data_IF_494725640550
#
_entry.id   IF_494725640550
#
_cell.length_a   1.000
_cell.length_b   1.000
_cell.length_c   1.000
_cell.angle_alpha   90.00
_cell.angle_beta   90.00
_cell.angle_gamma   90.00
#
_symmetry.space_group_name_H-M   'P 1'
#
loop_
_entity.id
_entity.type
_entity.pdbx_description
1 polymer ?
#
# COMPACT_ATOMS: atom_id res chain seq x y z
N UNK A 1 26.08 32.91 6.24
CA UNK A 1 27.09 32.54 5.24
C UNK A 1 27.74 31.07 4.75
N UNK A 2 28.03 30.61 5.62
CA UNK A 2 28.15 29.12 6.29
C UNK A 2 27.47 27.90 6.03
N UNK A 3 26.07 28.15 6.03
CA UNK A 3 25.16 27.29 5.75
C UNK A 3 24.65 27.44 4.38
N UNK A 4 24.56 28.50 3.81
CA UNK A 4 24.54 28.42 2.12
C UNK A 4 25.54 27.55 1.22
N UNK A 5 26.25 28.10 1.38
CA UNK A 5 27.52 27.40 0.94
C UNK A 5 27.35 25.58 1.40
N UNK A 6 26.83 25.36 2.42
CA UNK A 6 26.83 23.74 2.49
C UNK A 6 25.66 23.00 1.92
N UNK A 7 24.65 23.84 1.59
CA UNK A 7 23.40 23.57 0.78
C UNK A 7 23.56 24.03 -0.74
N UNK A 8 24.78 24.20 -0.73
CA UNK A 8 25.25 24.21 -2.58
C UNK A 8 24.56 25.10 -3.35
N UNK A 9 23.84 26.79 -2.65
CA UNK A 9 23.49 27.86 -2.85
C UNK A 9 24.69 28.99 -3.87
N UNK A 10 25.80 28.45 -3.70
CA UNK A 10 26.77 29.39 -4.01
C UNK A 10 26.92 28.95 -5.81
N UNK A 11 26.80 27.40 -5.68
CA UNK A 11 26.88 26.71 -6.52
C UNK A 11 25.89 26.50 -8.27
N UNK A 12 24.54 27.26 -7.10
CA UNK A 12 23.61 26.84 -7.53
C UNK A 12 23.04 28.13 -8.95
N UNK A 13 23.42 28.02 -9.85
CA UNK A 13 23.47 29.14 -11.16
C UNK A 13 22.03 29.40 -11.36
N UNK A 14 21.91 30.43 -11.68
CA UNK A 14 19.99 30.69 -11.41
C UNK A 14 19.06 30.44 -10.62
N UNK A 15 19.53 30.74 -9.37
CA UNK A 15 18.88 29.82 -8.21
C UNK A 15 18.37 31.54 -7.40
N UNK A 16 16.54 31.58 -7.68
CA UNK A 16 16.37 32.93 -7.65
C UNK A 16 15.81 33.04 -6.00
N UNK A 17 16.19 32.15 -5.38
CA UNK A 17 15.33 31.98 -3.98
C UNK A 17 16.48 32.28 -2.74
N UNK A 18 17.75 32.64 -3.27
CA UNK A 18 18.69 33.03 -2.65
C UNK A 18 18.59 33.78 -0.98
N UNK A 19 17.46 34.99 -1.15
CA UNK A 19 17.08 35.55 0.03
C UNK A 19 15.74 34.92 0.79
N UNK A 20 15.42 33.48 0.29
CA UNK A 20 14.51 32.76 1.61
C UNK A 20 15.52 31.88 2.00
N UNK A 21 16.53 31.81 1.47
CA UNK A 21 17.60 30.46 2.10
C UNK A 21 18.04 31.11 2.92
N UNK A 22 18.66 32.69 2.81
CA UNK A 22 19.31 33.66 3.83
C UNK A 22 18.53 33.62 5.28
N UNK A 23 16.93 34.24 4.68
CA UNK A 23 16.16 33.62 6.07
C UNK A 23 15.92 32.64 6.87
N UNK A 24 15.70 31.50 6.32
CA UNK A 24 15.74 30.05 6.75
C UNK A 24 16.99 29.63 7.07
N UNK A 25 18.73 29.69 6.67
CA UNK A 25 19.60 30.30 7.86
C UNK A 25 19.91 30.62 8.62
N UNK A 26 18.91 31.86 8.91
CA UNK A 26 18.79 32.71 10.34
C UNK A 26 17.97 32.13 11.44
N UNK A 27 17.03 31.40 11.04
CA UNK A 27 15.83 30.88 11.68
C UNK A 27 16.27 29.11 11.96
N UNK A 28 16.87 28.29 11.39
CA UNK A 28 17.88 27.58 12.23
C UNK A 28 18.07 27.33 13.24
N UNK A 29 19.12 28.52 13.50
CA UNK A 29 19.42 28.99 14.69
C UNK A 29 18.60 29.30 16.08
N UNK A 30 17.30 29.29 15.47
CA UNK A 30 15.91 29.56 16.62
C UNK A 30 15.30 28.10 16.85
N UNK A 31 14.68 28.38 18.09
CA UNK A 31 13.74 27.19 18.81
C UNK A 31 12.84 26.57 17.91
N UNK A 32 12.19 27.09 16.74
CA UNK A 32 10.98 27.40 15.69
C UNK A 32 11.82 25.99 15.00
N UNK A 33 12.78 25.84 14.56
CA UNK A 33 12.46 24.63 13.79
C UNK A 33 13.35 23.30 14.22
N UNK A 34 13.35 23.57 15.63
CA UNK A 34 14.04 22.17 16.35
C UNK A 34 12.51 21.80 16.60
N UNK A 35 11.60 21.39 16.54
CA UNK A 35 10.31 20.76 15.99
C UNK A 35 10.18 20.48 14.46
N UNK A 36 10.33 20.76 13.92
CA UNK A 36 10.16 20.38 12.48
C UNK A 36 11.23 19.46 12.30
N UNK A 37 12.43 19.54 12.50
CA UNK A 37 13.45 18.32 12.82
C UNK A 37 13.05 17.33 13.14
N UNK A 38 12.42 17.43 14.47
CA UNK A 38 11.79 16.29 14.89
C UNK A 38 10.74 15.62 14.46
N UNK A 39 10.29 16.40 13.60
CA UNK A 39 9.07 15.57 12.36
C UNK A 39 9.77 14.95 10.91
N UNK A 40 10.31 15.78 10.74
CA UNK A 40 11.54 14.53 9.69
C UNK A 40 11.76 13.79 10.29
N UNK A 41 12.45 13.92 11.35
CA UNK A 41 12.84 12.26 12.13
C UNK A 41 11.54 11.76 12.93
N UNK A 42 10.84 11.96 12.93
CA UNK A 42 9.43 10.80 13.26
C UNK A 42 9.64 9.45 12.69
N UNK A 43 10.05 9.72 11.58
CA UNK A 43 9.71 8.29 10.53
C UNK A 43 10.85 7.34 10.73
N UNK A 44 11.93 7.97 11.14
CA UNK A 44 13.19 7.38 11.70
C UNK A 44 13.40 6.79 12.89
N UNK A 45 14.08 5.13 13.30
CA UNK A 45 13.80 5.10 14.18
C UNK A 45 14.73 5.43 15.51
N UNK A 46 14.56 5.78 17.02
CA UNK A 46 15.36 6.29 17.46
C UNK A 46 16.58 6.09 17.67
N UNK A 47 17.48 4.59 17.26
CA UNK A 47 18.55 4.18 17.48
C UNK A 47 19.64 4.62 16.94
N UNK A 48 18.40 5.28 15.38
CA UNK A 48 18.99 5.59 14.28
C UNK A 48 19.62 7.60 13.94
N UNK A 49 18.30 7.92 15.02
CA UNK A 49 18.09 9.34 15.25
C UNK A 49 19.20 9.35 16.61
N UNK A 50 19.74 8.96 17.15
CA UNK A 50 20.74 9.05 18.09
C UNK A 50 22.15 9.19 17.40
N UNK A 51 22.61 8.15 16.36
CA UNK A 51 23.72 8.14 15.64
C UNK A 51 24.02 8.93 14.70
N UNK A 52 22.95 10.22 14.19
CA UNK A 52 22.74 11.10 13.25
C UNK A 52 23.61 12.48 14.12
N UNK A 53 24.13 13.79 13.92
CA UNK A 53 24.31 14.71 14.62
C UNK A 53 23.68 15.98 14.25
N UNK A 54 23.08 16.58 15.04
CA UNK A 54 22.41 17.87 14.37
C UNK A 54 22.39 18.56 13.42
N UNK A 55 23.74 18.45 12.79
CA UNK A 55 24.51 19.18 11.73
C UNK A 55 24.19 18.83 10.06
N UNK A 56 24.37 17.11 10.63
CA UNK A 56 24.10 16.58 9.50
C UNK A 56 22.45 16.75 8.67
N UNK A 57 21.95 16.45 10.04
CA UNK A 57 20.64 17.08 9.75
C UNK A 57 19.98 18.43 8.95
N UNK A 58 20.32 19.25 9.65
CA UNK A 58 20.27 20.61 9.68
C UNK A 58 21.01 20.79 7.98
N UNK A 59 21.89 20.07 7.62
CA UNK A 59 22.39 20.31 6.19
C UNK A 59 21.78 19.36 5.62
N UNK A 60 21.08 18.08 5.43
CA UNK A 60 19.98 17.21 4.80
C UNK A 60 18.82 18.24 4.47
N UNK A 61 18.43 18.63 5.54
CA UNK A 61 17.13 19.71 5.73
C UNK A 61 17.23 20.96 4.62
N UNK A 62 18.22 21.49 5.00
CA UNK A 62 18.63 22.72 4.35
C UNK A 62 18.56 22.41 2.70
N UNK A 63 19.45 21.34 2.29
CA UNK A 63 19.69 21.08 0.99
C UNK A 63 18.03 20.62 0.79
N UNK A 64 17.10 19.71 1.52
CA UNK A 64 15.98 19.35 1.06
C UNK A 64 14.91 21.13 0.48
N UNK A 65 14.95 21.53 1.20
CA UNK A 65 14.27 22.84 1.05
C UNK A 65 14.67 23.90 -0.02
N UNK A 66 16.23 23.79 -0.21
CA UNK A 66 16.63 24.32 -1.62
C UNK A 66 16.35 23.41 -2.78
N UNK A 67 16.10 22.24 -2.80
CA UNK A 67 15.51 21.39 -4.16
C UNK A 67 13.82 21.78 -4.07
N UNK A 68 13.25 21.68 -2.95
CA UNK A 68 12.00 22.15 -3.07
C UNK A 68 11.66 23.37 -3.94
N UNK A 69 12.39 24.28 -3.70
CA UNK A 69 12.61 25.80 -4.00
C UNK A 69 12.70 25.61 -5.02
N UNK A 70 13.90 25.05 -5.94
CA UNK A 70 13.71 25.22 -7.59
C UNK A 70 13.10 24.32 -7.56
N UNK A 71 12.31 23.52 -8.04
CA UNK A 71 11.39 22.88 -8.56
C UNK A 71 10.25 23.78 -8.62
N UNK A 72 9.86 24.53 -7.75
CA UNK A 72 8.69 25.63 -7.39
C UNK A 72 9.27 26.77 -8.44
N UNK A 73 10.65 26.91 -8.13
CA UNK A 73 11.14 27.82 -9.60
C UNK A 73 10.74 27.79 -11.18
N UNK A 74 10.89 26.02 -11.24
CA UNK A 74 10.76 25.51 -12.94
C UNK A 74 9.25 25.87 -12.91
N UNK A 75 8.71 24.99 -11.60
CA UNK A 75 7.34 25.41 -12.20
C UNK A 75 6.46 26.27 -12.19
N UNK A 76 7.16 27.72 -11.84
CA UNK A 76 6.29 29.01 -11.86
C UNK A 76 7.53 29.70 -13.22
N UNK A 77 8.45 29.22 -13.66
CA UNK A 77 9.05 29.73 -15.21
C UNK A 77 8.14 28.91 -16.14
N UNK A 78 7.95 27.11 -15.79
CA UNK A 78 6.80 26.85 -16.87
C UNK A 78 5.46 27.23 -16.84
N UNK A 79 5.06 27.86 -16.16
CA UNK A 79 3.96 28.37 -16.14
C UNK A 79 3.79 30.21 -16.50
N UNK A 80 5.52 30.32 -17.42
CA UNK A 80 5.09 31.97 -18.05
C UNK A 80 5.69 32.97 -17.21
N UNK A 81 5.93 32.23 -15.91
CA UNK A 81 6.34 33.19 -15.21
C UNK A 81 8.06 33.84 -15.62
N UNK A 82 8.27 35.10 -15.67
CA UNK A 82 10.08 35.70 -16.13
C UNK A 82 10.39 35.35 -14.75
N UNK A 83 11.93 35.67 -14.56
CA UNK A 83 13.06 35.76 -13.31
C UNK A 83 12.50 37.04 -12.52
N UNK A 84 12.13 38.06 -13.18
CA UNK A 84 11.39 39.16 -11.87
C UNK A 84 10.07 38.77 -11.68
N UNK A 85 9.49 37.95 -11.84
CA UNK A 85 7.86 37.47 -11.43
C UNK A 85 8.29 36.92 -10.48
N UNK A 86 9.21 35.93 -10.54
CA UNK A 86 9.82 34.72 -9.68
C UNK A 86 10.09 35.37 -8.31
N UNK A 87 10.95 36.33 -9.05
CA UNK A 87 11.56 37.15 -7.47
C UNK A 87 10.24 37.71 -6.30
N UNK A 88 9.26 38.22 -6.93
CA UNK A 88 8.03 38.47 -6.26
C UNK A 88 8.13 37.72 -5.46
N UNK A 89 7.64 36.28 -5.69
CA UNK A 89 7.69 34.92 -4.35
C UNK A 89 8.03 34.69 -3.11
N UNK A 90 9.58 35.87 -3.12
CA UNK A 90 10.49 35.59 -2.27
C UNK A 90 9.90 35.67 -0.70
N UNK A 91 9.30 36.51 -0.44
CA UNK A 91 8.32 37.05 0.81
C UNK A 91 7.45 36.06 1.48
N UNK A 92 6.35 35.90 -0.04
CA UNK A 92 5.65 34.40 0.40
C UNK A 92 6.01 33.08 0.87
N UNK A 93 7.15 32.68 0.21
CA UNK A 93 7.95 31.42 0.36
C UNK A 93 8.47 31.34 1.58
N UNK A 94 8.92 32.69 1.84
CA UNK A 94 9.79 32.93 3.78
C UNK A 94 8.80 32.95 4.64
N UNK A 95 6.81 33.39 4.32
CA UNK A 95 6.24 32.99 5.39
C UNK A 95 5.76 31.62 5.42
N UNK A 96 5.68 30.89 3.81
CA UNK A 96 5.52 29.88 3.65
C UNK A 96 6.13 28.30 4.42
N UNK A 97 7.00 28.75 4.23
CA UNK A 97 8.46 27.76 5.02
C UNK A 97 7.98 28.00 6.67
N UNK A 98 8.03 28.36 7.16
CA UNK A 98 7.98 28.80 8.43
C UNK A 98 6.29 28.10 8.82
N UNK A 99 5.39 27.66 8.34
CA UNK A 99 4.04 27.22 8.35
C UNK A 99 4.58 25.69 9.24
N UNK A 100 4.44 25.28 10.79
CA UNK A 100 4.18 24.44 10.92
C UNK A 100 3.81 22.88 10.05
N UNK A 101 2.90 22.54 9.53
CA UNK A 101 2.17 21.65 8.78
C UNK A 101 3.06 21.73 7.60
N UNK A 102 3.39 23.01 7.01
CA UNK A 102 4.14 22.51 5.52
C UNK A 102 5.28 22.18 5.65
N UNK A 103 6.16 22.61 6.92
CA UNK A 103 7.35 21.78 7.67
C UNK A 103 7.43 20.23 7.54
N UNK A 104 6.11 19.66 8.15
CA UNK A 104 5.52 18.18 8.17
C UNK A 104 6.02 17.78 7.13
N UNK A 105 5.05 18.34 6.08
CA UNK A 105 4.72 17.62 4.68
C UNK A 105 6.21 17.54 4.08
N UNK A 106 6.87 18.52 4.23
CA UNK A 106 8.20 18.81 3.55
C UNK A 106 9.10 18.02 4.47
N UNK A 107 9.33 17.87 4.84
CA UNK A 107 9.95 16.83 6.08
C UNK A 107 9.65 15.09 6.39
N UNK A 108 8.00 14.60 5.88
CA UNK A 108 7.87 13.68 5.35
C UNK A 108 8.38 12.74 4.59
N UNK A 109 9.01 13.65 3.60
CA UNK A 109 10.08 13.10 2.48
C UNK A 109 10.95 12.57 2.83
N UNK A 110 11.58 12.46 4.15
CA UNK A 110 12.86 11.86 4.65
C UNK A 110 12.29 10.90 5.41
N UNK A 111 10.62 10.26 5.55
CA UNK A 111 10.62 8.80 5.73
C UNK A 111 11.01 8.01 4.62
N UNK A 112 11.55 7.00 5.26
CA UNK A 112 11.77 6.00 4.04
C UNK A 112 11.18 5.02 3.50
N UNK A 113 9.83 5.53 3.48
CA UNK A 113 8.37 4.60 3.48
C UNK A 113 7.81 5.76 2.42
N UNK A 114 8.37 6.82 2.21
CA UNK A 114 7.76 7.60 1.58
C UNK A 114 7.08 7.70 -0.02
N UNK A 115 6.08 7.57 -0.24
CA UNK A 115 6.06 7.60 -1.77
C UNK A 115 5.27 9.06 -2.24
N UNK A 116 4.54 9.65 -1.39
CA UNK A 116 4.22 10.83 -2.19
C UNK A 116 4.52 12.11 -1.20
N UNK A 117 4.51 13.10 -1.03
CA UNK A 117 4.07 14.01 -0.09
C UNK A 117 2.74 14.85 -0.58
N UNK A 118 2.01 15.43 0.30
CA UNK A 118 0.47 15.64 0.40
C UNK A 118 0.44 17.46 -0.41
N UNK A 119 0.49 17.39 -1.77
CA UNK A 119 1.08 18.50 -2.74
C UNK A 119 -0.46 19.13 -2.55
N UNK A 120 -1.47 18.48 -2.08
CA UNK A 120 -3.07 19.20 -1.78
C UNK A 120 -3.09 19.88 -0.71
N UNK A 121 -2.49 19.88 0.29
CA UNK A 121 -2.77 20.19 1.46
C UNK A 121 -1.24 21.54 1.34
N UNK A 122 -0.61 21.47 0.66
CA UNK A 122 0.46 22.86 0.56
C UNK A 122 -0.14 23.69 -0.31
N UNK A 123 -0.76 23.81 -1.13
CA UNK A 123 -1.83 23.77 -2.35
C UNK A 123 -2.92 24.93 -1.16
N UNK A 124 -3.53 24.37 -0.59
CA UNK A 124 -4.66 24.74 0.54
C UNK A 124 -3.92 25.71 1.17
N UNK A 125 -2.55 25.07 2.04
CA UNK A 125 -2.58 26.36 3.17
C UNK A 125 -2.06 27.91 2.24
N UNK A 126 -1.32 27.55 1.20
CA UNK A 126 -0.99 28.51 0.16
C UNK A 126 -2.02 29.34 -0.16
N UNK A 127 -3.45 29.33 -0.41
CA UNK A 127 -4.57 29.78 -0.58
C UNK A 127 -5.38 30.15 0.71
N UNK A 128 -4.93 29.55 2.00
CA UNK A 128 -5.76 29.79 3.31
C UNK A 128 -4.99 31.29 3.80
N UNK A 129 -3.38 31.22 3.17
CA UNK A 129 -2.24 32.57 4.20
C UNK A 129 -2.44 33.42 3.54
N UNK A 130 -3.21 33.43 1.70
CA UNK A 130 -3.49 34.74 1.04
C UNK A 130 -2.10 34.92 0.80
N UNK A 131 -1.20 34.56 0.55
CA UNK A 131 -0.38 34.40 -0.26
C UNK A 131 0.10 34.82 -1.33
N UNK A 132 1.18 35.43 -2.48
CA UNK A 132 0.95 35.98 -3.48
C UNK A 132 0.45 34.65 -4.72
N UNK A 133 -0.54 35.53 -5.50
CA UNK A 133 -1.06 34.10 -6.55
C UNK A 133 -0.47 33.60 -7.11
N UNK A 134 -0.74 32.78 -7.33
CA UNK A 134 0.30 31.59 -8.29
C UNK A 134 -0.70 31.54 -9.85
N UNK A 135 0.08 31.36 -10.75
CA UNK A 135 -0.03 31.37 -12.89
C UNK A 135 -1.63 30.55 -12.19
N UNK A 136 -2.23 30.66 -13.72
CA UNK A 136 -3.28 29.83 -14.00
C UNK A 136 -2.67 28.21 -14.53
N UNK A 137 -1.51 28.03 -14.91
CA UNK A 137 -0.84 26.50 -15.24
C UNK A 137 0.16 26.15 -14.02
N UNK A 138 -0.10 26.67 -13.34
CA UNK A 138 0.53 25.89 -11.76
C UNK A 138 0.12 24.91 -11.22
N UNK A 139 1.16 23.92 -11.56
CA UNK A 139 0.50 22.50 -10.56
C UNK A 139 1.30 22.19 -9.52
N UNK A 140 0.61 22.11 -8.25
CA UNK A 140 1.27 21.62 -7.26
C UNK A 140 1.91 20.37 -6.90
N UNK A 141 1.15 19.60 -7.68
CA UNK A 141 1.01 18.13 -8.04
C UNK A 141 2.08 17.64 -8.74
N UNK A 142 3.06 18.66 -9.83
CA UNK A 142 4.56 18.19 -10.58
C UNK A 142 5.66 18.22 -9.20
N UNK A 143 5.27 18.95 -8.46
CA UNK A 143 6.36 19.20 -7.42
C UNK A 143 6.65 17.95 -6.74
N UNK A 144 5.39 16.77 -6.82
CA UNK A 144 5.59 16.00 -5.55
C UNK A 144 7.14 15.05 -6.33
N UNK A 145 6.96 14.26 -7.53
CA UNK A 145 7.72 13.23 -7.63
C UNK A 145 9.37 13.85 -8.10
N UNK A 146 9.36 14.90 -8.53
CA UNK A 146 10.96 15.49 -7.96
C UNK A 146 11.84 16.08 -6.88
N UNK A 147 10.59 16.12 -5.88
CA UNK A 147 10.96 16.83 -4.76
C UNK A 147 11.28 14.84 -3.90
N UNK A 148 10.67 14.31 -3.97
CA UNK A 148 10.75 13.01 -3.10
C UNK A 148 12.22 12.13 -4.06
N UNK A 149 12.51 12.50 -5.08
CA UNK A 149 13.71 11.90 -5.99
C UNK A 149 15.11 12.91 -5.25
N UNK A 150 14.93 14.14 -5.38
CA UNK A 150 15.89 14.93 -4.42
C UNK A 150 16.37 14.97 -3.39
N UNK A 151 15.08 14.49 -2.83
CA UNK A 151 15.30 14.22 -1.38
C UNK A 151 16.12 12.66 -0.95
N UNK A 152 16.13 11.85 -1.64
CA UNK A 152 16.34 10.39 -1.47
C UNK A 152 17.79 10.38 -2.14
N UNK A 153 18.05 11.19 -3.18
CA UNK A 153 19.36 11.36 -3.60
C UNK A 153 20.53 12.37 -2.29
N UNK A 154 19.94 13.21 -1.87
CA UNK A 154 20.12 13.95 -0.63
C UNK A 154 20.73 12.67 0.49
N UNK A 155 19.96 11.78 0.49
CA UNK A 155 20.43 10.59 2.06
C UNK A 155 21.75 10.11 1.36
N UNK A 156 21.40 9.35 0.33
CA UNK A 156 22.26 8.80 -0.38
C UNK A 156 23.24 9.58 -0.44
N UNK A 157 23.99 10.51 -0.90
CA UNK A 157 25.41 11.30 -1.25
C UNK A 157 25.84 11.28 0.32
N UNK A 158 24.57 11.10 1.50
CA UNK A 158 25.53 11.44 2.29
C UNK A 158 25.76 10.21 3.52
N UNK A 159 27.12 9.68 3.62
CA UNK A 159 27.62 8.42 3.93
C UNK A 159 26.86 7.95 5.13
N UNK A 160 25.97 9.47 6.26
CA UNK A 160 25.97 8.69 7.60
C UNK A 160 24.79 8.51 7.19
N UNK A 161 23.78 9.44 6.72
CA UNK A 161 22.19 9.44 6.70
C UNK A 161 22.26 8.09 5.73
N UNK A 162 22.88 7.91 4.47
CA UNK A 162 22.75 6.60 3.97
C UNK A 162 23.32 4.83 4.47
N UNK A 163 24.00 5.35 5.67
CA UNK A 163 23.71 4.12 6.98
C UNK A 163 22.85 4.26 7.83
N UNK A 164 22.30 4.90 8.02
CA UNK A 164 21.46 5.32 8.59
C UNK A 164 20.16 4.42 8.12
N UNK A 165 19.95 5.03 6.90
CA UNK A 165 18.82 4.45 6.17
C UNK A 165 18.80 3.20 5.91
N UNK A 166 19.88 2.53 5.38
CA UNK A 166 20.50 1.19 5.31
C UNK A 166 19.96 0.28 6.07
N UNK A 167 20.67 0.77 7.43
CA UNK A 167 20.54 0.10 8.75
C UNK A 167 18.85 -0.53 9.29
N UNK A 168 17.76 1.16 8.90
CA UNK A 168 16.28 1.11 8.93
C UNK A 168 16.21 0.03 8.14
N UNK A 169 16.46 -0.20 6.67
CA UNK A 169 16.11 -1.24 5.88
C UNK A 169 16.83 -2.71 6.49
N UNK A 170 17.58 -2.64 6.83
CA UNK A 170 18.04 -4.38 7.47
C UNK A 170 17.52 -4.06 8.52
N UNK A 171 17.24 -3.01 9.27
CA UNK A 171 16.28 -3.64 11.01
C UNK A 171 15.03 -4.20 10.46
N UNK A 172 14.16 -3.74 9.46
CA UNK A 172 13.03 -3.75 9.01
C UNK A 172 13.12 -5.03 8.01
N UNK A 173 13.93 -5.47 7.48
CA UNK A 173 14.39 -6.28 6.65
C UNK A 173 14.75 -7.62 7.45
N UNK A 174 15.34 -7.61 8.90
CA UNK A 174 15.58 -8.52 9.83
C UNK A 174 14.17 -8.59 10.40
N UNK A 175 13.60 -7.86 11.02
CA UNK A 175 12.08 -7.94 12.09
C UNK A 175 10.76 -8.75 10.54
N UNK A 176 11.10 -8.03 9.29
CA UNK A 176 10.63 -9.12 8.17
C UNK A 176 10.78 -10.36 8.09
N UNK A 177 12.67 -10.30 8.21
CA UNK A 177 13.05 -11.83 8.33
C UNK A 177 13.51 -13.25 9.19
N UNK A 178 12.66 -12.29 10.33
CA UNK A 178 12.36 -13.30 11.68
C UNK A 178 10.79 -13.05 11.61
N UNK A 179 9.92 -13.11 10.86
CA UNK A 179 8.67 -13.05 10.17
C UNK A 179 8.71 -14.03 9.53
N UNK A 180 9.67 -14.14 8.11
CA UNK A 180 9.79 -14.56 6.96
C UNK A 180 10.73 -15.53 7.24
N UNK A 181 11.06 -16.16 8.59
CA UNK A 181 12.41 -17.12 8.28
C UNK A 181 11.69 -18.45 7.17
N UNK A 182 12.10 -18.30 6.67
CA UNK A 182 12.10 -19.48 5.31
C UNK A 182 11.21 -19.12 3.75
N UNK A 183 10.99 -17.85 3.70
CA UNK A 183 10.51 -17.34 2.15
C UNK A 183 11.97 -16.76 1.44
N UNK A 184 12.11 -17.64 0.21
CA UNK A 184 12.96 -16.96 -0.39
C UNK A 184 13.30 -15.56 -0.77
N UNK A 185 14.41 -14.88 -0.57
CA UNK A 185 14.43 -13.70 -1.30
C UNK A 185 14.59 -13.20 -2.52
N UNK A 186 14.23 -14.34 -3.49
CA UNK A 186 14.15 -14.44 -5.04
C UNK A 186 12.36 -14.60 -5.44
N UNK A 187 11.87 -13.87 -4.60
CA UNK A 187 10.23 -13.98 -4.94
C UNK A 187 9.97 -13.26 -6.23
N UNK A 188 10.00 -14.73 -7.35
CA UNK A 188 9.56 -13.93 -9.27
C UNK A 188 8.48 -14.08 -9.06
N UNK A 189 7.96 -12.54 -9.55
CA UNK A 189 6.54 -12.64 -9.64
C UNK A 189 5.90 -13.31 -10.87
N UNK A 190 7.37 -13.34 -11.98
CA UNK A 190 6.56 -14.40 -13.22
C UNK A 190 6.61 -15.64 -13.25
N UNK A 191 7.18 -15.96 -12.23
CA UNK A 191 7.78 -17.38 -12.23
C UNK A 191 6.21 -18.08 -10.93
N UNK A 192 5.50 -17.00 -9.71
CA UNK A 192 4.45 -17.56 -9.79
C UNK A 192 3.33 -16.94 -10.68
N UNK A 193 2.75 -16.05 -11.48
CA UNK A 193 2.27 -16.62 -12.27
C UNK A 193 1.83 -17.59 -13.33
N UNK A 194 3.03 -18.07 -13.51
CA UNK A 194 3.31 -19.22 -14.18
C UNK A 194 2.95 -19.77 -13.73
N UNK A 195 3.28 -20.41 -12.08
CA UNK A 195 2.10 -21.42 -11.16
C UNK A 195 1.07 -21.31 -10.73
N UNK A 196 0.63 -20.12 -11.26
CA UNK A 196 -0.90 -20.04 -11.13
C UNK A 196 -1.67 -20.57 -12.24
N UNK A 197 -1.18 -20.47 -13.54
CA UNK A 197 -1.79 -20.56 -14.63
C UNK A 197 -1.58 -22.24 -15.02
N UNK A 198 -0.16 -22.83 -14.22
CA UNK A 198 -0.11 -24.10 -14.42
C UNK A 198 -1.14 -24.87 -13.69
N UNK A 199 -1.14 -24.58 -12.32
CA UNK A 199 -2.20 -24.65 -10.93
C UNK A 199 -3.49 -25.07 -11.35
N UNK A 200 -4.29 -24.33 -12.17
CA UNK A 200 -5.60 -23.37 -11.98
C UNK A 200 -5.96 -23.10 -13.25
N UNK A 201 -5.45 -23.17 -14.12
CA UNK A 201 -5.57 -22.74 -15.65
C UNK A 201 -6.70 -23.81 -16.26
N UNK A 202 -6.68 -25.07 -16.40
CA UNK A 202 -7.34 -25.92 -16.83
C UNK A 202 -8.28 -26.87 -15.95
N UNK A 203 -9.70 -26.60 -15.80
CA UNK A 203 -10.56 -27.71 -15.13
C UNK A 203 -9.96 -28.62 -14.41
N UNK A 204 -9.97 -29.36 -13.78
CA UNK A 204 -10.01 -30.34 -13.26
C UNK A 204 -10.65 -30.75 -12.82
N UNK A 205 -10.98 -32.00 -13.59
CA UNK A 205 -12.06 -33.11 -13.90
C UNK A 205 -11.68 -34.82 -13.59
N UNK A 206 -10.52 -34.81 -12.82
CA UNK A 206 -10.32 -36.09 -11.87
C UNK A 206 -11.33 -36.76 -11.32
N UNK A 207 -12.51 -36.51 -10.71
CA UNK A 207 -13.66 -36.48 -10.14
C UNK A 207 -14.57 -37.57 -10.74
N UNK A 208 -14.25 -36.98 -12.32
CA UNK A 208 -15.36 -37.12 -13.43
C UNK A 208 -15.49 -38.55 -14.16
N UNK A 209 -14.05 -38.26 -14.31
CA UNK A 209 -13.45 -39.49 -15.71
C UNK A 209 -11.90 -40.03 -14.93
N UNK A 210 -12.03 -41.26 -15.14
CA UNK A 210 -10.59 -42.07 -15.09
C UNK A 210 -10.00 -42.43 -16.40
N UNK A 211 -10.52 -41.89 -17.23
CA UNK A 211 -9.91 -42.39 -18.66
C UNK A 211 -8.71 -41.24 -19.42
N UNK A 212 -8.76 -39.54 -18.36
CA UNK A 212 -8.00 -39.15 -18.61
C UNK A 212 -7.41 -38.16 -19.92
N UNK A 213 -8.11 -38.32 -20.87
CA UNK A 213 -7.63 -38.36 -22.11
C UNK A 213 -8.34 -36.97 -23.21
N UNK A 214 -9.40 -36.76 -22.31
CA UNK A 214 -10.20 -35.30 -23.51
C UNK A 214 -9.97 -34.09 -23.27
N UNK A 215 -10.04 -33.91 -22.00
CA UNK A 215 -10.28 -32.81 -21.07
C UNK A 215 -9.71 -32.02 -20.46
N UNK A 216 -8.38 -32.18 -20.39
CA UNK A 216 -7.24 -31.54 -20.20
C UNK A 216 -7.44 -30.39 -20.90
N UNK A 217 -7.38 -29.95 -21.74
CA UNK A 217 -7.33 -28.72 -22.68
C UNK A 217 -8.80 -27.92 -22.53
N UNK A 218 -9.65 -27.98 -21.59
CA UNK A 218 -10.66 -27.10 -21.33
C UNK A 218 -10.53 -25.93 -19.98
N UNK A 219 -10.23 -24.50 -21.04
CA UNK A 219 -9.89 -23.61 -19.65
C UNK A 219 -10.56 -23.41 -18.69
N UNK A 220 -10.88 -22.82 -17.41
CA UNK A 220 -11.16 -22.54 -16.22
C UNK A 220 -12.22 -21.29 -17.15
N UNK A 221 -11.40 -20.20 -17.65
CA UNK A 221 -11.34 -18.66 -17.38
C UNK A 221 -12.82 -18.57 -19.15
N UNK A 222 -12.84 -19.83 -19.72
CA UNK A 222 -13.77 -20.34 -20.77
C UNK A 222 -14.91 -20.81 -20.34
N UNK A 223 -15.27 -21.42 -19.44
CA UNK A 223 -16.18 -22.29 -18.79
C UNK A 223 -17.06 -21.58 -17.85
N UNK A 224 -15.85 -20.57 -17.04
CA UNK A 224 -16.55 -20.11 -15.57
C UNK A 224 -18.06 -19.07 -16.08
N UNK A 225 -18.94 -19.76 -14.75
CA UNK A 225 -20.12 -18.64 -14.79
C UNK A 225 -20.05 -17.64 -13.31
N UNK A 226 -20.08 -16.71 -13.76
CA UNK A 226 -20.23 -16.07 -12.42
C UNK A 226 -21.26 -16.61 -11.23
N UNK A 227 -21.19 -17.16 -10.20
CA UNK A 227 -22.51 -16.94 -9.13
C UNK A 227 -22.86 -16.21 -8.95
N UNK A 228 -24.33 -15.77 -8.28
CA UNK A 228 -25.18 -15.52 -7.87
C UNK A 228 -25.36 -15.14 -6.59
N UNK A 229 -25.29 -14.22 -5.57
CA UNK A 229 -25.20 -14.33 -4.32
C UNK A 229 -25.90 -13.12 -4.04
N UNK A 230 -26.10 -13.37 -2.63
CA UNK A 230 -26.83 -12.04 -1.68
C UNK A 230 -26.10 -11.53 -0.70
N UNK A 231 -26.15 -10.62 -0.16
CA UNK A 231 -25.44 -9.89 0.57
C UNK A 231 -26.32 -9.88 2.40
N UNK A 232 -25.51 -10.23 3.07
CA UNK A 232 -25.80 -10.54 4.20
C UNK A 232 -25.39 -9.56 5.08
N UNK A 233 -26.08 -8.94 6.07
CA UNK A 233 -25.64 -8.01 7.22
C UNK A 233 -25.06 -8.55 8.75
N UNK A 234 -25.82 -9.99 8.78
CA UNK A 234 -25.09 -10.66 10.01
C UNK A 234 -24.86 -11.78 10.24
N UNK A 235 -23.97 -12.31 10.32
CA UNK A 235 -23.24 -14.36 10.05
C UNK A 235 -23.97 -14.59 11.33
N UNK A 236 -24.86 -15.32 11.10
CA UNK A 236 -25.00 -16.21 11.97
C UNK A 236 -24.26 -17.55 11.86
N UNK A 237 -22.62 -17.83 12.35
CA UNK A 237 -21.98 -19.38 11.93
C UNK A 237 -22.76 -20.76 11.81
N UNK A 238 -23.56 -20.46 13.54
CA UNK A 238 -23.66 -21.99 14.08
C UNK A 238 -25.15 -22.38 13.10
N UNK A 239 -25.83 -21.66 12.56
CA UNK A 239 -27.16 -22.32 11.84
C UNK A 239 -26.54 -22.68 10.49
N UNK A 240 -25.99 -22.11 10.00
CA UNK A 240 -25.20 -22.69 8.72
C UNK A 240 -24.35 -23.36 8.12
N UNK A 241 -23.41 -23.45 8.98
CA UNK A 241 -22.09 -24.52 8.84
C UNK A 241 -22.38 -25.82 8.81
N UNK A 242 -24.01 -26.04 9.26
CA UNK A 242 -24.20 -27.99 9.77
C UNK A 242 -24.14 -28.52 8.39
N UNK A 243 -23.44 -29.82 8.19
CA UNK A 243 -23.61 -30.37 7.13
C UNK A 243 -24.88 -30.86 7.32
N UNK A 244 -26.12 -30.69 5.35
CA UNK A 244 -27.23 -31.95 5.78
C UNK A 244 -27.07 -32.93 6.37
N UNK A 245 -26.06 -33.62 6.48
CA UNK A 245 -26.33 -34.94 7.41
C UNK A 245 -25.92 -34.71 8.93
N UNK A 246 -25.67 -33.66 9.28
CA UNK A 246 -25.56 -33.67 10.78
C UNK A 246 -27.02 -33.03 11.35
N UNK A 247 -27.84 -32.39 9.95
CA UNK A 247 -29.17 -31.56 10.43
C UNK A 247 -29.94 -32.79 10.24
N UNK A 248 -29.78 -34.19 9.11
CA UNK A 248 -30.67 -34.85 9.11
C UNK A 248 -30.43 -35.61 10.79
N UNK A 249 -29.37 -36.18 10.93
CA UNK A 249 -29.15 -36.74 12.28
C UNK A 249 -29.88 -36.28 13.38
N UNK A 250 -29.59 -34.52 13.64
CA UNK A 250 -30.47 -33.77 14.76
C UNK A 250 -31.91 -34.16 14.50
N UNK A 251 -32.22 -34.08 13.57
CA UNK A 251 -33.59 -34.15 13.29
C UNK A 251 -34.36 -35.87 13.51
N UNK A 252 -33.50 -36.55 13.55
CA UNK A 252 -33.83 -38.21 13.65
C UNK A 252 -33.49 -38.32 15.43
N UNK A 253 -32.32 -37.87 16.01
CA UNK A 253 -32.00 -38.07 17.19
C UNK A 253 -33.22 -36.97 18.43
N UNK A 254 -34.31 -36.24 17.86
CA UNK A 254 -34.53 -35.09 18.61
C UNK A 254 -33.94 -34.28 19.48
N UNK A 255 -32.39 -34.24 19.08
CA UNK A 255 -31.34 -33.10 19.99
C UNK A 255 -31.65 -32.26 19.69
N UNK A 256 -33.24 -31.33 19.43
CA UNK A 256 -33.01 -29.70 18.81
C UNK A 256 -33.14 -28.85 19.76
N UNK A 257 -32.31 -28.80 21.04
CA UNK A 257 -32.34 -28.26 21.75
C UNK A 257 -31.82 -26.87 21.96
N UNK A 258 -30.85 -26.49 21.30
CA UNK A 258 -30.02 -25.21 20.91
C UNK A 258 -30.46 -24.12 20.08
N UNK A 259 -31.51 -23.90 19.94
CA UNK A 259 -32.59 -22.63 18.91
C UNK A 259 -33.06 -21.33 20.49
N UNK A 260 -31.99 -20.52 20.50
CA UNK A 260 -32.73 -19.56 21.90
C UNK A 260 -34.00 -18.97 21.39
N UNK A 261 -33.69 -18.70 20.16
CA UNK A 261 -35.09 -17.65 19.38
C UNK A 261 -35.27 -17.62 18.06
N UNK A 262 -36.58 -18.39 17.95
CA UNK A 262 -37.57 -18.93 16.37
C UNK A 262 -37.28 -17.77 16.33
N UNK A 263 -37.65 -16.65 16.45
CA UNK A 263 -38.43 -15.39 16.28
C UNK A 263 -37.01 -14.31 15.43
N UNK A 264 -36.20 -14.43 15.69
CA UNK A 264 -35.19 -13.89 15.33
C UNK A 264 -34.36 -14.36 13.86
N UNK A 265 -34.73 -16.25 13.93
CA UNK A 265 -34.26 -16.42 12.33
C UNK A 265 -35.32 -16.39 11.91
N UNK A 266 -36.58 -16.46 11.97
CA UNK A 266 -37.73 -16.10 10.77
C UNK A 266 -36.99 -14.57 10.73
N UNK A 267 -36.95 -13.68 11.00
CA UNK A 267 -36.45 -12.43 10.53
C UNK A 267 -35.24 -12.32 10.21
N UNK A 268 -34.45 -13.30 10.14
CA UNK A 268 -33.10 -13.43 9.21
C UNK A 268 -33.10 -14.12 8.17
N UNK A 269 -33.74 -15.29 8.08
CA UNK A 269 -34.32 -15.87 6.93
C UNK A 269 -35.20 -14.77 5.85
N UNK A 270 -36.51 -14.35 6.33
CA UNK A 270 -36.90 -13.13 5.67
C UNK A 270 -36.16 -12.02 5.06
N UNK A 271 -35.20 -11.70 5.65
CA UNK A 271 -34.22 -10.76 5.23
C UNK A 271 -33.40 -10.95 4.34
N UNK A 272 -32.89 -12.45 4.47
CA UNK A 272 -32.24 -12.75 3.15
C UNK A 272 -33.10 -13.25 1.92
N UNK A 273 -34.09 -13.68 2.40
CA UNK A 273 -34.80 -13.97 0.95
C UNK A 273 -35.03 -12.54 0.02
N UNK A 274 -35.57 -11.30 1.23
CA UNK A 274 -35.62 -9.96 0.28
C UNK A 274 -34.26 -9.35 -0.31
N UNK A 275 -33.29 -10.27 0.03
CA UNK A 275 -31.93 -9.16 -0.15
C UNK A 275 -31.96 -9.28 -1.97
N UNK A 276 -31.23 -8.67 -2.55
CA UNK A 276 -31.42 -8.83 -4.02
C UNK A 276 -30.32 -9.67 -4.50
N UNK A 277 -30.39 -10.18 -5.60
CA UNK A 277 -29.53 -11.35 -5.89
C UNK A 277 -28.50 -10.50 -7.24
N UNK A 278 -26.84 -10.46 -7.06
CA UNK A 278 -26.54 -10.10 -7.63
C UNK A 278 -25.00 -10.52 -7.56
N UNK A 279 -24.34 -10.35 -8.98
CA UNK A 279 -23.05 -11.32 -9.41
C UNK A 279 -22.23 -11.21 -8.33
N UNK A 280 -21.32 -12.06 -7.90
CA UNK A 280 -20.43 -12.34 -7.02
C UNK A 280 -19.22 -11.60 -7.71
N UNK A 281 -18.95 -11.00 -8.53
CA UNK A 281 -17.83 -10.64 -9.50
C UNK A 281 -18.15 -8.80 -8.99
N UNK A 282 -19.23 -8.83 -9.12
CA UNK A 282 -19.48 -7.05 -9.08
C UNK A 282 -19.56 -7.05 -7.16
N UNK A 283 -19.78 -7.18 -6.92
CA UNK A 283 -19.59 -7.30 -5.31
C UNK A 283 -17.92 -7.40 -5.22
N UNK A 284 -17.30 -7.73 -5.21
CA UNK A 284 -15.52 -8.09 -5.49
C UNK A 284 -15.00 -6.81 -5.36
N UNK A 285 -15.72 -6.47 -6.79
CA UNK A 285 -15.03 -5.09 -7.56
C UNK A 285 -15.34 -4.06 -6.34
N UNK A 286 -16.63 -3.88 -6.50
CA UNK A 286 -17.22 -2.55 -5.51
C UNK A 286 -16.66 -3.16 -3.86
N UNK A 287 -16.48 -3.66 -3.53
CA UNK A 287 -16.37 -3.77 -2.06
C UNK A 287 -14.03 -3.70 -1.90
N UNK A 288 -13.66 -3.50 -3.01
CA UNK A 288 -11.98 -4.05 -3.41
C UNK A 288 -11.38 -2.63 -2.18
N UNK A 289 -12.21 -2.29 -1.63
CA UNK A 289 -11.41 -1.12 -0.41
C UNK A 289 -11.45 -1.48 1.10
N UNK A 290 -12.55 -2.66 1.26
CA UNK A 290 -13.08 -3.51 2.29
C UNK A 290 -12.01 -4.25 3.10
N UNK A 291 -11.19 -4.40 4.12
CA UNK A 291 -10.87 -5.26 4.77
C UNK A 291 -10.77 -6.72 4.42
N UNK A 292 -12.09 -7.40 4.85
CA UNK A 292 -12.56 -8.66 5.06
C UNK A 292 -13.82 -8.83 4.06
N UNK A 293 -14.00 -10.21 3.33
CA UNK A 293 -15.01 -10.23 2.49
C UNK A 293 -15.26 -11.67 2.89
N UNK A 294 -16.24 -12.45 2.95
CA UNK A 294 -16.82 -13.51 3.55
C UNK A 294 -17.92 -13.93 2.60
N UNK A 295 -17.27 -15.39 1.57
CA UNK A 295 -18.53 -15.87 0.69
C UNK A 295 -18.66 -16.84 1.22
N UNK A 296 -19.98 -17.37 1.54
CA UNK A 296 -20.67 -18.57 2.16
C UNK A 296 -21.48 -19.25 1.33
N UNK A 297 -21.88 -20.54 1.47
CA UNK A 297 -22.59 -21.14 0.42
C UNK A 297 -22.83 -22.42 0.45
N UNK A 298 -23.30 -23.84 0.32
CA UNK A 298 -23.08 -24.97 0.32
C UNK A 298 -22.07 -25.72 -0.06
N UNK A 299 -21.77 -26.63 0.58
CA UNK A 299 -20.41 -27.71 -0.57
C UNK A 299 -20.84 -27.77 -1.81
N UNK A 300 -20.00 -27.62 -2.96
CA UNK A 300 -20.10 -27.86 -4.14
C UNK A 300 -20.27 -26.35 -4.98
N UNK A 301 -21.17 -25.54 -3.98
CA UNK A 301 -21.44 -24.33 -4.69
C UNK A 301 -20.35 -23.25 -5.75
N UNK A 302 -19.18 -23.93 -5.64
CA UNK A 302 -18.02 -23.43 -6.82
C UNK A 302 -17.60 -22.25 -5.55
N UNK A 303 -17.15 -22.02 -4.61
CA UNK A 303 -16.67 -21.46 -3.81
C UNK A 303 -15.15 -21.08 -4.10
N UNK A 304 -14.77 -22.31 -4.22
CA UNK A 304 -13.03 -22.88 -4.29
C UNK A 304 -12.91 -22.38 -5.79
N UNK A 305 -13.51 -22.59 -6.44
CA UNK A 305 -13.64 -22.48 -8.69
C UNK A 305 -13.81 -20.67 -8.92
N UNK A 306 -14.35 -20.10 -7.52
CA UNK A 306 -14.68 -18.81 -7.83
C UNK A 306 -13.30 -17.95 -7.28
N UNK A 307 -12.53 -18.99 -6.10
CA UNK A 307 -11.28 -17.89 -6.15
C UNK A 307 -9.97 -18.56 -6.62
N UNK A 308 -9.72 -19.41 -7.93
CA UNK A 308 -8.97 -19.83 -8.76
C UNK A 308 -9.47 -18.89 -10.13
N UNK A 309 -10.84 -18.68 -10.26
CA UNK A 309 -11.18 -17.81 -11.45
C UNK A 309 -10.48 -16.56 -11.34
N UNK A 310 -10.49 -16.18 -9.71
CA UNK A 310 -9.68 -14.74 -9.67
C UNK A 310 -8.71 -14.35 -9.57
N UNK A 311 -8.18 -15.44 -9.53
CA UNK A 311 -6.23 -15.38 -9.10
C UNK A 311 -6.09 -15.78 -10.60
N UNK A 312 -6.46 -16.38 -11.47
CA UNK A 312 -6.34 -16.71 -12.90
C UNK A 312 -6.36 -15.69 -13.62
N UNK A 313 -7.88 -14.49 -13.35
CA UNK A 313 -7.49 -13.06 -14.52
C UNK A 313 -6.58 -12.58 -13.85
N UNK A 314 -5.95 -12.69 -12.31
CA UNK A 314 -4.96 -12.18 -11.95
C UNK A 314 -3.42 -12.44 -12.88
N UNK A 315 -3.26 -13.42 -12.79
CA UNK A 315 -2.28 -14.19 -13.74
C UNK A 315 -2.44 -13.91 -15.32
N UNK A 316 -3.34 -13.59 -15.78
CA UNK A 316 -3.82 -13.42 -17.15
C UNK A 316 -3.14 -11.95 -17.32
N UNK A 317 -3.14 -10.66 -16.66
CA UNK A 317 -3.21 -9.59 -16.46
C UNK A 317 -1.25 -9.54 -17.38
N UNK A 318 -1.54 -7.61 -17.67
CA UNK A 318 -0.20 -7.48 -18.11
C UNK A 318 0.94 -6.52 -17.59
N UNK A 319 2.34 -6.87 -17.65
CA UNK A 319 3.42 -6.97 -16.36
C UNK A 319 3.39 -5.46 -15.81
N UNK A 320 2.92 -4.45 -16.98
CA UNK A 320 2.87 -3.29 -16.54
C UNK A 320 1.78 -2.18 -15.74
N UNK A 321 1.03 -3.26 -15.20
CA UNK A 321 0.05 -2.60 -14.31
C UNK A 321 0.02 -3.06 -12.99
N UNK A 322 1.14 -3.80 -12.70
CA UNK A 322 1.57 -4.45 -11.09
C UNK A 322 2.26 -3.74 -9.98
N UNK A 323 2.23 -2.74 -10.00
CA UNK A 323 2.79 -1.62 -8.83
C UNK A 323 1.61 -1.54 -8.35
N UNK A 324 0.67 -1.47 -8.84
CA UNK A 324 -0.66 -1.22 -8.35
C UNK A 324 -1.88 -1.75 -7.99
N UNK A 325 -1.63 -3.33 -8.24
CA UNK A 325 -2.39 -4.46 -7.91
C UNK A 325 -2.00 -5.12 -6.80
N UNK A 326 -2.84 -5.93 -6.16
CA UNK A 326 -2.99 -6.88 -4.83
C UNK A 326 -2.40 -8.00 -5.33
N UNK A 327 -1.65 -8.75 -5.12
CA UNK A 327 -1.08 -10.00 -5.03
C UNK A 327 -1.65 -11.42 -4.91
N UNK A 328 -2.98 -11.93 -5.85
CA UNK A 328 -3.17 -13.32 -4.86
C UNK A 328 -2.83 -14.13 -4.01
N UNK A 329 -3.11 -14.55 -3.38
CA UNK A 329 -2.74 -15.84 -2.30
C UNK A 329 -3.92 -16.52 -2.06
N UNK A 330 -3.66 -17.82 -2.66
CA UNK A 330 -4.56 -18.91 -2.25
C UNK A 330 -4.21 -19.71 -1.53
N UNK A 331 -4.74 -19.71 -0.51
CA UNK A 331 -4.53 -20.96 1.05
C UNK A 331 -5.78 -21.66 1.15
N UNK A 332 -5.53 -22.78 0.75
CA UNK A 332 -6.13 -23.86 1.11
C UNK A 332 -6.36 -24.47 2.70
N UNK A 333 -7.33 -24.32 3.97
CA UNK A 333 -7.15 -24.05 5.03
C UNK A 333 -6.83 -25.42 5.50
N UNK A 334 -7.65 -26.80 4.92
CA UNK A 334 -7.29 -27.65 5.03
C UNK A 334 -5.88 -28.39 4.75
N UNK A 335 -5.40 -28.32 3.57
CA UNK A 335 -4.11 -28.25 2.98
C UNK A 335 -2.59 -27.57 4.60
N UNK A 336 -3.34 -26.52 4.62
CA UNK A 336 -2.52 -25.65 6.04
C UNK A 336 -2.51 -26.09 7.35
N UNK A 337 -3.63 -26.79 7.65
CA UNK A 337 -3.61 -27.16 9.02
C UNK A 337 -2.97 -28.45 8.98
N UNK A 338 -3.12 -29.38 7.47
CA UNK A 338 -2.43 -30.81 7.64
C UNK A 338 -1.02 -30.50 7.93
N UNK A 339 -0.35 -29.43 6.93
CA UNK A 339 1.47 -29.16 7.27
C UNK A 339 1.68 -28.69 8.55
N UNK A 340 0.96 -27.70 9.03
CA UNK A 340 1.12 -27.33 10.38
C UNK A 340 1.51 -28.02 11.43
N UNK A 341 -0.25 -29.41 11.63
CA UNK A 341 0.62 -30.31 12.52
C UNK A 341 1.58 -31.13 11.83
N UNK A 342 2.10 -31.59 10.74
CA UNK A 342 2.67 -32.14 10.19
C UNK A 342 4.56 -31.66 10.49
N UNK A 343 4.78 -29.99 11.10
CA UNK A 343 5.91 -29.42 11.62
C UNK A 343 6.68 -28.80 9.94
N UNK A 344 6.27 -29.00 9.01
CA UNK A 344 6.20 -29.08 7.92
C UNK A 344 5.98 -27.02 8.19
N UNK A 345 5.83 -26.24 8.19
CA UNK A 345 5.55 -25.03 8.10
C UNK A 345 5.89 -24.37 10.22
N UNK A 346 6.02 -23.11 10.01
CA UNK A 346 6.32 -22.32 11.06
C UNK A 346 5.36 -20.94 11.15
N UNK A 347 4.74 -21.15 10.01
CA UNK A 347 3.99 -19.55 9.51
C UNK A 347 2.93 -20.08 8.04
N UNK A 348 2.45 -18.65 8.31
CA UNK A 348 1.05 -19.37 6.80
C UNK A 348 1.62 -18.79 5.63
N UNK A 349 2.79 -17.84 5.52
CA UNK A 349 3.28 -17.69 4.75
C UNK A 349 3.93 -18.88 3.80
N UNK A 350 4.74 -19.75 4.73
CA UNK A 350 5.03 -21.71 4.19
C UNK A 350 4.57 -21.92 3.21
N UNK A 351 3.32 -22.47 3.52
CA UNK A 351 2.19 -23.34 2.87
C UNK A 351 1.59 -22.90 1.39
N UNK A 352 1.56 -21.71 0.91
CA UNK A 352 1.84 -21.27 -0.47
C UNK A 352 2.46 -21.21 -1.26
N UNK A 353 4.08 -21.44 -0.92
CA UNK A 353 4.99 -21.40 -1.73
C UNK A 353 6.07 -22.62 -1.89
N UNK A 354 5.73 -23.69 -0.75
CA UNK A 354 6.27 -25.06 -1.42
C UNK A 354 5.45 -25.77 -1.38
N UNK A 355 4.27 -25.69 -2.11
CA UNK A 355 3.12 -27.00 -2.42
C UNK A 355 4.01 -27.46 -4.17
N UNK A 356 4.81 -28.01 -4.10
CA UNK A 356 5.64 -28.78 -5.42
C UNK A 356 5.98 -28.06 -6.39
N UNK A 357 6.36 -27.72 -6.44
CA UNK A 357 7.80 -27.26 -7.85
C UNK A 357 8.58 -28.43 -7.65
N UNK A 358 8.35 -29.77 -7.82
CA UNK A 358 9.42 -31.04 -8.07
C UNK A 358 8.67 -31.59 -9.49
#
# INVERSE_FOLDING_TARGET
MEWLALWGIQTAVGFLFTPVMQKFAEDLGKDLLKDVLKDVLKGLPGNILQSLKKEEIDIAVGKAIKEFLEILQQELINSDCSDDEVKKFNSSLTKFLRIEQVQEILGSAFNPECISIDTQILERIWYDQNLLALPEDFAWKRLNKPYLNKVKAIIRESDKLRNAFDSYQLEKTADNTQELVGVSPDFDLRRYQEGIRQKYGYLKLDSLDSSGSAYNELRLQQVFIAQNVRECVKILPHVFERSKEYQKYLNETGKDAEIKDINELERYQKSYIEAPIRSVIDIINEKKNRNYLVILGDPGAGKSTLLQFLALNWAESKLTNYFNQPIPILIELRTYARQFNEKHCKNWLFSSFYGKLS
#
